data_IF_015343972751
#
_entry.id   IF_015343972751
#
_cell.length_a   1.000
_cell.length_b   1.000
_cell.length_c   1.000
_cell.angle_alpha   90.00
_cell.angle_beta   90.00
_cell.angle_gamma   90.00
#
_symmetry.space_group_name_H-M   'P 1'
#
loop_
_entity.id
_entity.type
_entity.pdbx_description
1 polymer ?
#
# COMPACT_ATOMS: atom_id res chain seq x y z
N UNK A 1 -5.50 -11.17 5.02
CA UNK A 1 -4.73 -9.83 5.14
C UNK A 1 -5.24 -8.79 5.27
N UNK A 2 -5.25 -7.60 6.22
CA UNK A 2 -6.15 -6.88 6.76
C UNK A 2 -5.01 -5.56 6.75
N UNK A 3 -6.00 -4.36 6.75
CA UNK A 3 -5.43 -3.25 6.76
C UNK A 3 -4.84 -2.44 8.41
N UNK A 4 -4.66 -1.82 8.34
CA UNK A 4 -4.06 -0.67 9.66
C UNK A 4 -5.73 -0.47 10.38
N UNK A 5 -6.84 -1.09 9.96
CA UNK A 5 -8.16 -0.91 10.80
C UNK A 5 -8.71 -2.34 11.01
N UNK A 6 -7.57 -3.33 10.32
CA UNK A 6 -8.37 -4.81 10.56
C UNK A 6 -9.85 -4.91 9.33
N UNK A 7 -9.47 -4.60 8.51
CA UNK A 7 -10.86 -4.47 7.28
C UNK A 7 -9.88 -5.47 6.40
N UNK A 8 -10.62 -6.45 5.63
CA UNK A 8 -9.78 -7.71 4.46
C UNK A 8 -9.54 -7.46 4.09
N UNK A 9 -7.99 -7.46 3.04
CA UNK A 9 -7.75 -6.43 1.64
C UNK A 9 -7.69 -8.12 0.95
N UNK A 10 -8.20 -7.69 -0.32
CA UNK A 10 -7.82 -8.94 -1.38
C UNK A 10 -7.10 -7.95 -2.98
N UNK A 11 -6.55 -8.79 -3.68
CA UNK A 11 -6.22 -8.77 -4.78
C UNK A 11 -6.99 -7.20 -5.49
N UNK A 12 -6.65 -6.06 -6.16
CA UNK A 12 -7.16 -5.26 -6.62
C UNK A 12 -8.13 -4.75 -5.98
N UNK A 13 -7.99 -3.89 -4.66
CA UNK A 13 -8.67 -3.62 -3.79
C UNK A 13 -7.75 -2.05 -4.20
N UNK A 14 -8.49 -1.08 -3.11
CA UNK A 14 -7.87 0.54 -3.31
C UNK A 14 -7.43 0.96 -1.55
N UNK A 15 -6.71 1.29 -1.67
CA UNK A 15 -5.82 2.07 -0.14
C UNK A 15 -5.89 3.18 -0.42
N UNK A 16 -5.79 3.54 1.02
CA UNK A 16 -5.57 5.10 1.48
C UNK A 16 -4.06 4.41 1.90
N UNK A 17 -2.90 5.64 1.83
CA UNK A 17 -1.83 5.70 2.59
C UNK A 17 -2.52 6.65 3.86
N UNK A 18 -2.51 6.05 5.13
CA UNK A 18 -2.58 6.92 6.58
C UNK A 18 -1.44 7.62 7.01
N UNK A 19 -0.19 7.53 6.49
CA UNK A 19 0.47 8.56 7.00
C UNK A 19 1.92 9.00 5.60
N UNK A 20 2.64 9.73 5.75
CA UNK A 20 3.58 9.99 5.35
C UNK A 20 4.26 8.70 4.89
N UNK A 21 4.73 7.87 3.76
CA UNK A 21 6.02 6.87 3.68
C UNK A 21 7.37 7.15 2.52
N UNK A 22 8.38 6.68 2.96
CA UNK A 22 9.44 7.12 2.50
C UNK A 22 9.57 5.56 1.36
N UNK A 23 9.41 5.36 0.09
CA UNK A 23 9.97 4.10 -0.42
C UNK A 23 10.86 4.14 -0.32
N UNK A 24 11.56 2.98 0.39
CA UNK A 24 12.97 2.41 0.07
C UNK A 24 13.52 2.26 -1.23
N UNK A 25 14.86 2.72 -2.05
CA UNK A 25 15.27 2.04 -3.68
C UNK A 25 14.76 3.19 -4.32
N UNK A 26 13.87 4.19 -4.07
CA UNK A 26 13.56 5.11 -5.03
C UNK A 26 13.38 6.66 -4.53
N UNK A 27 13.35 7.69 -4.91
CA UNK A 27 13.29 9.16 -4.38
C UNK A 27 11.93 9.32 -4.30
N UNK A 28 10.86 8.46 -3.75
CA UNK A 28 9.57 8.54 -4.12
C UNK A 28 9.06 9.12 -2.57
N UNK A 29 8.05 9.60 -2.02
CA UNK A 29 7.81 9.65 -1.08
C UNK A 29 6.35 9.32 -1.26
N UNK A 30 5.31 8.67 -0.60
CA UNK A 30 3.87 8.35 -0.80
C UNK A 30 2.87 9.76 0.42
N UNK A 31 2.64 10.29 0.48
CA UNK A 31 2.23 11.39 1.54
C UNK A 31 0.31 10.60 2.02
N UNK A 32 0.57 10.93 3.15
CA UNK A 32 -1.02 10.56 3.60
C UNK A 32 -1.68 11.69 2.63
N UNK A 33 -3.30 10.10 2.61
CA UNK A 33 -4.39 10.68 1.72
C UNK A 33 -4.11 9.91 0.09
N UNK A 34 -2.61 9.58 -0.02
CA UNK A 34 -2.50 9.11 -1.50
C UNK A 34 -3.39 7.93 -1.64
N UNK A 35 -4.30 7.40 -2.64
CA UNK A 35 -4.58 6.31 -2.69
C UNK A 35 -3.90 5.48 -3.99
N UNK A 36 -4.19 4.56 -3.15
CA UNK A 36 -3.71 3.77 -4.09
C UNK A 36 -4.46 2.40 -4.79
N UNK A 37 -4.39 2.02 -5.83
CA UNK A 37 -5.25 1.10 -6.24
C UNK A 37 -4.58 0.18 -7.04
N UNK A 38 -5.54 -1.21 -7.38
CA UNK A 38 -5.00 -2.57 -7.68
C UNK A 38 -4.22 -2.70 -7.09
N UNK A 39 -4.15 -2.73 -5.69
CA UNK A 39 -3.03 -3.76 -4.98
C UNK A 39 -3.14 -4.93 -5.10
N UNK A 40 -1.97 -5.95 -4.76
CA UNK A 40 -1.71 -7.18 -4.94
C UNK A 40 -0.89 -7.80 -3.63
N UNK A 41 -1.70 -8.91 -3.04
CA UNK A 41 -1.39 -9.27 -1.74
C UNK A 41 0.01 -10.70 -2.42
N UNK A 42 0.78 -10.35 -1.12
CA UNK A 42 1.95 -10.86 -1.43
C UNK A 42 1.78 -11.89 -0.14
N UNK A 43 2.89 -13.37 -0.22
CA UNK A 43 2.98 -14.27 0.30
C UNK A 43 3.28 -13.28 2.45
N UNK A 44 3.55 -12.26 2.30
CA UNK A 44 3.78 -11.95 3.64
C UNK A 44 1.87 -11.16 3.90
N UNK A 45 1.76 -11.33 5.06
CA UNK A 45 0.64 -11.28 5.53
C UNK A 45 0.54 -9.56 5.53
N UNK A 46 1.51 -8.66 6.06
CA UNK A 46 1.65 -7.62 6.77
C UNK A 46 2.29 -6.76 5.73
N UNK A 47 2.39 -7.39 4.25
CA UNK A 47 2.94 -6.56 2.94
C UNK A 47 1.84 -6.67 2.03
N UNK A 48 1.92 -5.57 1.33
CA UNK A 48 1.44 -5.73 -0.16
C UNK A 48 2.28 -5.31 -1.35
N UNK A 49 2.00 -5.45 -2.64
CA UNK A 49 2.72 -4.77 -3.91
C UNK A 49 1.63 -3.98 -4.51
N UNK A 50 2.43 -3.15 -5.02
CA UNK A 50 1.05 -1.94 -6.23
C UNK A 50 2.16 -1.12 -6.68
N UNK A 51 1.54 -0.57 -7.77
CA UNK A 51 2.46 0.23 -8.78
C UNK A 51 2.07 1.33 -8.96
N UNK A 52 2.77 2.35 -8.70
CA UNK A 52 2.66 3.73 -8.63
C UNK A 52 3.12 3.72 -9.48
N UNK A 53 2.63 5.50 -10.39
CA UNK A 53 2.59 5.62 -11.82
C UNK A 53 4.12 6.30 -12.14
N UNK A 54 4.82 6.55 -10.73
CA UNK A 54 6.51 6.71 -10.93
C UNK A 54 7.15 5.62 -10.54
N UNK A 55 6.57 4.30 -10.22
CA UNK A 55 7.15 3.11 -9.60
C UNK A 55 6.34 2.07 -9.60
N UNK A 56 7.11 0.91 -9.65
CA UNK A 56 6.14 -0.70 -9.68
C UNK A 56 7.21 -1.70 -9.37
N UNK A 57 6.13 -2.30 -9.00
CA UNK A 57 6.05 -3.43 -7.77
C UNK A 57 6.83 -2.75 -6.60
N UNK A 58 5.90 -1.69 -5.87
CA UNK A 58 6.27 -1.14 -4.72
C UNK A 58 5.92 -2.43 -3.50
N UNK A 59 6.40 -2.18 -2.57
CA UNK A 59 6.04 -3.00 -1.43
C UNK A 59 5.68 -2.51 -0.40
N UNK A 60 4.72 -2.25 0.30
CA UNK A 60 3.84 -1.36 1.37
C UNK A 60 3.73 -2.18 2.70
N UNK A 61 3.58 -1.89 3.52
CA UNK A 61 3.23 -2.54 4.84
C UNK A 61 1.57 -1.99 5.43
N UNK A 62 0.64 -3.48 5.46
CA UNK A 62 -1.17 -2.91 5.54
C UNK A 62 -1.12 -1.80 6.79
N UNK A 63 0.22 -2.36 7.80
CA UNK A 63 0.32 -0.80 9.12
C UNK A 63 -0.30 0.44 8.98
N UNK A 64 0.38 0.81 7.27
CA UNK A 64 0.18 2.11 6.90
C UNK A 64 -0.77 2.48 5.56
N UNK A 65 -1.44 1.50 5.47
CA UNK A 65 -2.61 1.67 4.79
C UNK A 65 -4.23 1.54 5.36
N UNK A 66 -5.19 1.90 4.81
CA UNK A 66 -6.51 2.03 5.32
C UNK A 66 -7.37 1.66 3.91
N UNK A 67 -8.26 0.67 4.00
CA UNK A 67 -9.14 0.30 2.71
C UNK A 67 -10.13 1.79 1.93
N UNK A 68 -9.85 1.50 1.46
CA UNK A 68 -10.36 2.64 0.50
C UNK A 68 -12.18 2.35 0.60
#
# INVERSE_FOLDING_TARGET
MRDSNGAILNDGDSVHVIKDLKVKGTSLTLKRGTLIKNIRLTSDEEEIECNAEKAKGLVLKTCFLKKA
#
